data_IF_251926917895
#
_entry.id   IF_251926917895
#
_cell.length_a   1.000
_cell.length_b   1.000
_cell.length_c   1.000
_cell.angle_alpha   90.00
_cell.angle_beta   90.00
_cell.angle_gamma   90.00
#
_symmetry.space_group_name_H-M   'P 1'
#
loop_
_entity.id
_entity.type
_entity.pdbx_description
1 polymer ?
#
# COMPACT_ATOMS: atom_id res chain seq x y z
N UNK A 1 -9.03 16.52 -22.99
CA UNK A 1 -9.40 16.95 -21.88
C UNK A 1 -9.82 15.98 -20.95
N UNK A 2 -9.84 15.33 -20.09
CA UNK A 2 -10.04 14.55 -19.04
C UNK A 2 -10.50 15.37 -18.06
N UNK A 3 -11.75 15.77 -18.05
CA UNK A 3 -12.58 16.34 -16.94
C UNK A 3 -12.58 16.26 -15.66
N UNK A 4 -12.45 16.56 -14.79
CA UNK A 4 -12.14 17.02 -13.31
C UNK A 4 -13.53 16.27 -12.98
N UNK A 5 -13.81 14.85 -12.07
CA UNK A 5 -15.10 13.99 -11.58
C UNK A 5 -15.46 14.84 -10.56
N UNK A 6 -16.60 15.23 -10.81
CA UNK A 6 -17.43 15.94 -9.47
C UNK A 6 -18.32 14.57 -8.87
N UNK A 7 -18.18 14.17 -7.64
CA UNK A 7 -19.29 13.71 -6.96
C UNK A 7 -19.95 14.02 -6.27
N UNK A 8 -19.98 15.13 -6.34
CA UNK A 8 -21.07 16.18 -5.65
C UNK A 8 -22.29 15.16 -5.70
N UNK A 9 -23.19 15.61 -6.49
CA UNK A 9 -24.18 14.90 -7.14
C UNK A 9 -24.77 13.16 -7.16
N UNK A 10 -23.60 12.33 -6.69
CA UNK A 10 -23.90 11.26 -7.21
C UNK A 10 -24.56 10.66 -5.94
N UNK A 11 -25.50 9.39 -6.56
CA UNK A 11 -26.77 9.09 -6.02
C UNK A 11 -25.62 8.67 -4.32
N UNK A 12 -26.13 8.59 -3.19
CA UNK A 12 -25.57 8.03 -1.99
C UNK A 12 -26.44 7.13 -1.36
N UNK A 13 -25.14 5.73 -1.42
CA UNK A 13 -26.00 4.30 -1.18
C UNK A 13 -25.97 4.41 0.48
N UNK A 14 -27.37 4.27 0.90
CA UNK A 14 -27.53 4.55 2.42
C UNK A 14 -27.42 2.74 2.85
N UNK A 15 -27.09 2.87 3.88
CA UNK A 15 -26.90 1.34 4.71
C UNK A 15 -25.23 0.52 4.63
N UNK A 16 -24.45 0.96 3.46
CA UNK A 16 -23.19 0.73 3.50
C UNK A 16 -22.32 1.42 4.36
N UNK A 17 -21.98 0.60 5.42
CA UNK A 17 -21.24 0.96 6.16
C UNK A 17 -19.30 0.54 6.03
N UNK A 18 -18.47 1.49 5.91
CA UNK A 18 -17.11 0.87 6.05
C UNK A 18 -15.93 1.54 6.93
N UNK A 19 -15.03 -0.07 7.72
CA UNK A 19 -14.68 -0.29 8.66
C UNK A 19 -13.43 1.34 8.81
N UNK A 20 -12.93 1.43 9.89
CA UNK A 20 -11.50 2.43 9.76
C UNK A 20 -11.66 3.93 10.13
N UNK A 21 -11.11 4.18 11.12
CA UNK A 21 -10.85 5.53 12.11
C UNK A 21 -10.70 6.76 11.30
N UNK A 22 -9.83 6.59 10.34
CA UNK A 22 -9.45 7.90 9.40
C UNK A 22 -10.53 8.33 8.76
N UNK A 23 -10.68 9.90 8.67
CA UNK A 23 -11.70 10.54 7.70
C UNK A 23 -13.07 9.77 7.45
N UNK A 24 -13.56 11.01 7.30
CA UNK A 24 -14.83 10.62 6.59
C UNK A 24 -15.60 9.69 5.43
N UNK A 25 -16.12 8.63 5.40
CA UNK A 25 -16.57 8.06 4.39
C UNK A 25 -18.10 7.60 3.46
N UNK A 26 -18.52 7.73 2.45
CA UNK A 26 -19.36 7.81 1.85
C UNK A 26 -19.21 6.49 1.10
N UNK A 27 -20.58 6.15 0.53
CA UNK A 27 -20.96 5.09 -0.59
C UNK A 27 -21.71 6.18 -1.23
N UNK A 28 -21.13 5.64 -2.96
CA UNK A 28 -21.74 6.65 -3.69
C UNK A 28 -21.88 5.41 -5.05
N UNK A 29 -23.05 5.52 -5.53
CA UNK A 29 -22.82 5.15 -7.09
C UNK A 29 -22.41 5.63 -8.44
N UNK A 30 -21.36 5.44 -9.24
CA UNK A 30 -21.06 6.62 -10.00
C UNK A 30 -20.62 5.46 -11.36
N UNK A 31 -21.34 5.80 -12.84
CA UNK A 31 -20.78 5.09 -13.51
C UNK A 31 -21.87 3.64 -13.53
N UNK A 32 -22.86 3.12 -13.03
CA UNK A 32 -23.33 2.32 -12.37
C UNK A 32 -22.83 1.47 -11.57
N UNK A 33 -21.47 1.56 -11.31
CA UNK A 33 -20.76 1.19 -9.82
C UNK A 33 -20.55 1.92 -8.64
N UNK A 34 -20.37 0.78 -7.63
CA UNK A 34 -20.14 1.64 -6.34
C UNK A 34 -19.16 2.05 -6.02
N UNK A 35 -18.74 2.79 -5.09
CA UNK A 35 -17.62 3.88 -4.80
C UNK A 35 -17.93 4.17 -3.27
N UNK A 36 -16.36 3.82 -2.37
CA UNK A 36 -16.16 4.45 -1.21
C UNK A 36 -15.31 5.92 -1.97
N UNK A 37 -15.84 6.83 -1.27
CA UNK A 37 -15.61 8.42 -1.03
C UNK A 37 -14.65 8.10 -0.11
N UNK A 38 -13.46 8.40 -0.03
CA UNK A 38 -11.99 8.36 0.80
C UNK A 38 -12.40 10.09 1.12
N UNK A 39 -12.66 11.11 2.12
CA UNK A 39 -12.15 11.99 2.57
C UNK A 39 -10.56 12.69 2.97
N UNK A 40 -10.54 13.48 3.20
CA UNK A 40 -9.34 13.47 3.72
C UNK A 40 -9.32 14.11 5.12
N UNK A 41 -8.44 13.91 6.14
CA UNK A 41 -8.68 14.44 7.67
C UNK A 41 -9.30 15.56 7.74
N UNK A 42 -10.31 15.92 8.06
CA UNK A 42 -10.14 17.69 8.97
C UNK A 42 -8.81 17.55 9.16
N UNK A 43 -8.78 19.04 9.09
CA UNK A 43 -7.17 19.58 9.89
C UNK A 43 -7.73 20.14 11.54
N UNK A 44 -8.27 19.08 11.67
CA UNK A 44 -8.01 19.22 13.44
C UNK A 44 -6.64 18.65 13.60
N UNK A 45 -5.78 18.93 14.09
CA UNK A 45 -4.37 18.52 14.35
C UNK A 45 -4.39 17.42 15.60
N UNK A 46 -4.13 16.68 15.37
CA UNK A 46 -3.67 15.39 15.99
C UNK A 46 -2.80 16.42 16.99
N UNK A 47 -2.15 15.66 18.47
CA UNK A 47 -1.44 16.35 19.40
C UNK A 47 0.06 16.14 18.70
N UNK A 48 0.18 15.81 17.46
CA UNK A 48 1.53 15.50 16.73
C UNK A 48 1.66 16.33 16.16
N UNK A 49 0.60 17.47 15.62
CA UNK A 49 0.95 18.47 14.48
C UNK A 49 0.79 17.84 13.02
N UNK A 50 0.63 16.58 13.03
CA UNK A 50 0.91 16.15 11.42
C UNK A 50 -0.82 15.80 11.31
N UNK A 51 -0.76 15.95 9.87
CA UNK A 51 -2.02 16.21 9.04
C UNK A 51 -1.93 15.28 7.89
N UNK A 52 -2.80 14.24 7.68
CA UNK A 52 -2.74 13.42 7.04
C UNK A 52 -3.80 13.89 5.41
N UNK A 53 -3.45 14.92 5.13
CA UNK A 53 -3.86 15.77 4.41
C UNK A 53 -3.69 15.27 2.80
N UNK A 54 -2.54 13.98 2.45
CA UNK A 54 -2.64 13.90 1.06
C UNK A 54 -2.88 12.04 1.14
N UNK A 55 -3.74 11.93 1.95
CA UNK A 55 -4.07 10.12 2.00
C UNK A 55 -4.73 9.92 1.08
N UNK A 56 -5.24 11.04 0.48
CA UNK A 56 -6.58 10.87 -0.92
C UNK A 56 -5.66 10.45 -2.19
N UNK A 57 -4.64 11.29 -2.18
CA UNK A 57 -3.57 11.35 -2.89
C UNK A 57 -2.61 10.09 -3.04
N UNK A 58 -2.35 9.87 -2.23
CA UNK A 58 -1.23 8.85 -1.56
C UNK A 58 -2.12 7.08 -1.97
N UNK A 59 -3.36 7.14 -1.43
CA UNK A 59 -3.92 6.01 -1.97
C UNK A 59 -4.18 6.29 -3.36
N UNK A 60 -4.89 7.11 -4.12
CA UNK A 60 -4.70 7.14 -6.06
C UNK A 60 -3.35 6.66 -6.28
N UNK A 61 -2.32 6.74 -5.94
CA UNK A 61 -0.80 7.14 -6.67
C UNK A 61 -0.56 4.95 -6.16
N UNK A 62 -0.49 5.05 -5.31
CA UNK A 62 -0.17 4.04 -4.65
C UNK A 62 -1.00 2.89 -4.92
N UNK A 63 -2.29 2.78 -5.15
CA UNK A 63 -3.30 1.82 -6.05
C UNK A 63 -2.91 1.47 -7.29
N UNK A 64 -2.35 2.75 -8.11
CA UNK A 64 -1.81 2.91 -9.54
C UNK A 64 -0.55 2.16 -9.74
N UNK A 65 0.14 2.60 -8.53
CA UNK A 65 1.83 1.79 -8.64
C UNK A 65 1.61 0.24 -8.48
N UNK A 66 0.83 -0.04 -7.77
CA UNK A 66 0.82 -1.40 -7.51
C UNK A 66 0.07 -2.32 -8.88
N UNK A 67 -0.81 -1.45 -9.82
CA UNK A 67 -1.15 -2.52 -10.76
C UNK A 67 -0.01 -2.13 -11.90
N UNK A 68 0.57 -0.89 -11.78
CA UNK A 68 1.58 -1.13 -12.85
C UNK A 68 3.03 -2.24 -12.42
N UNK A 69 2.98 -2.65 -11.24
CA UNK A 69 3.80 -3.53 -11.18
C UNK A 69 3.08 -4.62 -11.15
N UNK A 70 2.11 -5.14 -11.55
CA UNK A 70 0.95 -6.27 -12.01
C UNK A 70 0.63 -6.96 -10.55
N UNK A 71 0.63 -6.37 -9.47
CA UNK A 71 -0.65 -6.82 -8.62
C UNK A 71 -1.91 -6.05 -8.52
N UNK A 72 -3.08 -7.21 -8.23
CA UNK A 72 -3.82 -6.15 -8.45
C UNK A 72 -4.36 -5.34 -7.40
N UNK A 73 -4.77 -4.10 -7.75
CA UNK A 73 -4.96 -3.34 -6.75
C UNK A 73 -6.81 -2.67 -6.60
N UNK A 74 -7.32 -2.27 -5.66
CA UNK A 74 -8.31 -1.73 -5.77
C UNK A 74 -7.91 -0.35 -6.85
N UNK A 75 -9.16 -0.11 -7.77
CA UNK A 75 -9.51 0.64 -8.28
C UNK A 75 -9.97 2.26 -7.71
N UNK A 76 -9.09 2.66 -8.23
CA UNK A 76 -9.45 4.32 -7.45
C UNK A 76 -9.75 5.54 -8.67
N UNK A 77 -10.45 6.60 -8.42
CA UNK A 77 -10.85 7.69 -8.66
C UNK A 77 -9.95 8.60 -8.12
N UNK A 78 -9.34 9.73 -8.68
CA UNK A 78 -9.58 10.91 -8.22
C UNK A 78 -10.73 12.33 -8.16
N UNK A 79 -11.48 13.30 -7.77
CA UNK A 79 -12.56 13.85 -7.74
C UNK A 79 -12.75 14.59 -6.69
N UNK A 80 -13.28 15.76 -7.13
CA UNK A 80 -13.90 16.57 -5.95
C UNK A 80 -15.66 16.31 -5.25
N UNK A 81 -15.90 16.68 -4.03
CA UNK A 81 -16.78 16.56 -3.42
C UNK A 81 -16.90 17.73 -2.28
N UNK A 82 -18.72 18.40 -2.63
CA UNK A 82 -18.89 19.79 -1.83
C UNK A 82 -19.49 19.05 -0.37
N UNK A 83 -18.59 19.83 0.52
CA UNK A 83 -19.16 19.63 1.94
C UNK A 83 -19.54 21.17 2.55
N UNK A 84 -20.78 21.35 2.69
CA UNK A 84 -20.76 22.70 2.85
C UNK A 84 -20.66 24.00 2.61
N UNK A 85 -20.17 23.70 1.39
CA UNK A 85 -19.68 25.08 0.30
C UNK A 85 -18.32 24.58 0.42
N UNK A 86 -17.97 23.71 0.45
CA UNK A 86 -16.51 23.84 0.56
C UNK A 86 -16.24 22.78 -0.43
N UNK A 87 -15.57 22.69 -1.37
CA UNK A 87 -14.81 21.54 -2.15
C UNK A 87 -13.30 20.99 -1.86
N UNK A 88 -13.67 19.63 -1.55
CA UNK A 88 -12.73 18.67 -1.53
C UNK A 88 -12.50 17.89 -2.16
N UNK A 89 -10.87 17.88 -2.51
CA UNK A 89 -10.13 16.43 -3.40
C UNK A 89 -10.80 15.01 -2.46
N UNK A 90 -11.32 14.15 -3.41
CA UNK A 90 -11.52 12.76 -2.47
C UNK A 90 -11.12 11.80 -3.64
N UNK A 91 -10.93 10.65 -2.53
CA UNK A 91 -10.31 9.15 -3.38
C UNK A 91 -11.85 8.58 -3.73
N UNK A 92 -12.48 7.96 -4.75
CA UNK A 92 -13.73 7.48 -5.06
C UNK A 92 -12.82 5.83 -5.34
N UNK A 93 -12.89 5.24 -3.74
CA UNK A 93 -11.95 3.54 -4.09
C UNK A 93 -13.59 2.74 -4.61
N UNK A 94 -13.50 2.26 -5.52
CA UNK A 94 -14.53 1.08 -6.38
C UNK A 94 -14.31 0.02 -5.13
N UNK A 95 -15.72 -0.50 -4.88
CA UNK A 95 -16.45 -1.36 -4.21
C UNK A 95 -16.59 -2.81 -4.53
N UNK A 96 -14.97 -3.02 -4.27
CA UNK A 96 -15.23 -4.49 -4.64
C UNK A 96 -16.00 -5.79 -4.09
N UNK A 97 -16.08 -5.50 -3.32
CA UNK A 97 -17.55 -6.30 -2.30
C UNK A 97 -18.90 -6.03 -3.27
N UNK A 98 -18.96 -5.74 -4.03
CA UNK A 98 -20.43 -5.45 -4.65
C UNK A 98 -20.51 -6.89 -5.39
N UNK A 99 -22.26 -6.74 -5.63
CA UNK A 99 -22.76 -8.56 -6.11
C UNK A 99 -22.17 -9.87 -5.78
N UNK A 100 -22.60 -9.73 -4.05
CA UNK A 100 -22.27 -11.30 -3.31
C UNK A 100 -20.90 -11.99 -3.35
N UNK A 101 -20.05 -10.53 -3.45
CA UNK A 101 -18.45 -10.71 -2.80
C UNK A 101 -18.50 -9.84 -1.29
N UNK A 102 -17.72 -11.64 -0.53
CA UNK A 102 -17.72 -10.16 0.61
C UNK A 102 -16.14 -10.17 1.03
N UNK A 103 -15.21 -9.00 1.56
CA UNK A 103 -13.87 -9.62 2.11
C UNK A 103 -13.96 -10.01 3.79
N UNK A 104 -13.12 -10.64 3.72
CA UNK A 104 -12.40 -11.17 5.29
C UNK A 104 -11.14 -10.88 5.61
N UNK A 105 -10.92 -9.78 5.85
CA UNK A 105 -9.35 -9.26 6.50
C UNK A 105 -8.72 -9.84 7.01
N UNK A 106 -7.26 -10.29 6.66
CA UNK A 106 -6.17 -11.04 7.61
C UNK A 106 -6.15 -11.59 8.86
N UNK A 107 -6.59 -10.08 9.30
CA UNK A 107 -6.47 -9.53 10.92
C UNK A 107 -7.97 -10.88 11.59
N UNK A 108 -9.22 -10.71 10.79
CA UNK A 108 -10.20 -11.77 11.21
C UNK A 108 -9.62 -13.16 10.94
N UNK A 109 -9.17 -14.16 10.11
CA UNK A 109 -8.12 -14.99 9.91
C UNK A 109 -7.70 -15.46 10.51
N UNK A 110 -6.48 -14.76 10.98
CA UNK A 110 -5.51 -14.90 11.97
C UNK A 110 -5.76 -14.97 13.51
N UNK A 111 -7.01 -14.11 13.73
CA UNK A 111 -7.90 -14.59 14.89
C UNK A 111 -8.44 -16.04 14.91
N UNK A 112 -8.67 -16.41 14.14
CA UNK A 112 -9.17 -17.95 13.78
C UNK A 112 -8.49 -19.17 14.08
N UNK A 113 -7.29 -18.90 13.79
CA UNK A 113 -6.21 -19.65 13.62
C UNK A 113 -5.13 -20.14 14.49
N UNK A 114 -4.80 -18.75 15.12
CA UNK A 114 -3.83 -18.89 16.33
C UNK A 114 -4.36 -18.36 17.64
N UNK A 115 -3.93 -19.22 18.88
CA UNK A 115 -4.00 -18.74 19.82
C UNK A 115 -3.47 -18.23 20.54
N UNK A 116 -3.56 -16.47 20.41
CA UNK A 116 -2.55 -15.53 20.60
C UNK A 116 -2.96 -14.44 21.73
N UNK A 117 -1.76 -13.84 22.64
CA UNK A 117 -2.49 -12.78 23.39
C UNK A 117 -3.05 -11.36 22.54
N UNK A 118 -2.30 -11.33 21.08
CA UNK A 118 -2.60 -9.84 20.96
C UNK A 118 -3.45 -10.22 19.91
N UNK A 119 -4.44 -11.77 19.75
CA UNK A 119 -4.80 -12.02 18.19
C UNK A 119 -4.91 -11.82 17.37
N UNK A 120 -5.52 -11.81 16.48
CA UNK A 120 -5.95 -11.36 14.76
C UNK A 120 -4.54 -9.89 14.47
N UNK A 121 -4.78 -9.18 15.33
CA UNK A 121 -4.24 -7.96 14.93
C UNK A 121 -2.87 -7.75 15.51
N UNK A 122 -1.87 -8.83 15.84
CA UNK A 122 -0.67 -8.55 16.45
C UNK A 122 -0.73 -9.18 14.84
N UNK A 123 1.06 -8.60 14.37
CA UNK A 123 1.74 -8.08 12.96
C UNK A 123 3.09 -8.89 12.87
N UNK A 124 3.62 -9.82 14.28
CA UNK A 124 5.18 -10.34 14.31
C UNK A 124 4.91 -11.31 12.84
N UNK A 125 6.37 -10.93 12.05
CA UNK A 125 6.17 -12.00 10.67
C UNK A 125 5.74 -13.21 11.16
N UNK A 126 7.07 -13.79 11.71
CA UNK A 126 6.32 -15.48 12.24
C UNK A 126 4.82 -15.84 12.30
N UNK A 127 3.84 -15.28 13.22
CA UNK A 127 2.79 -15.64 13.18
C UNK A 127 2.37 -15.21 12.15
N UNK A 128 2.28 -14.40 11.40
CA UNK A 128 1.70 -14.10 9.97
C UNK A 128 2.59 -15.04 8.89
N UNK A 129 3.06 -15.35 8.79
CA UNK A 129 3.58 -16.73 7.71
C UNK A 129 3.01 -18.06 8.54
N UNK A 130 3.02 -18.24 9.59
CA UNK A 130 2.43 -19.71 10.05
C UNK A 130 0.77 -19.84 10.21
N UNK A 131 0.25 -18.39 10.00
CA UNK A 131 -1.16 -18.45 9.83
C UNK A 131 -1.16 -18.33 8.05
N UNK A 132 -0.54 -17.64 6.94
CA UNK A 132 -0.51 -18.60 5.72
C UNK A 132 -0.25 -19.92 5.29
N UNK A 133 0.78 -20.25 5.99
CA UNK A 133 0.74 -21.72 6.40
C UNK A 133 -0.72 -22.39 6.33
N UNK A 134 -1.31 -22.21 7.53
CA UNK A 134 -1.92 -23.04 8.49
C UNK A 134 -3.78 -22.68 7.50
N UNK A 135 -4.09 -21.43 6.57
CA UNK A 135 -5.04 -20.89 6.43
C UNK A 135 -5.59 -21.81 5.34
N UNK A 136 -7.08 -21.70 4.39
CA UNK A 136 -7.39 -22.81 3.67
C UNK A 136 -8.08 -22.51 2.65
N UNK A 137 -8.32 -21.10 2.65
CA UNK A 137 -8.58 -20.05 1.43
C UNK A 137 -7.99 -20.07 0.33
N UNK A 138 -7.27 -19.46 0.15
CA UNK A 138 -6.45 -20.20 -1.05
C UNK A 138 -4.85 -20.95 -1.29
N UNK A 139 -4.36 -21.32 -1.83
CA UNK A 139 -3.05 -22.14 -1.87
C UNK A 139 -1.98 -21.03 -1.59
N UNK A 140 -1.14 -21.78 0.20
CA UNK A 140 -0.50 -21.10 0.73
C UNK A 140 0.80 -20.73 0.03
N UNK A 141 1.58 -21.22 -0.60
CA UNK A 141 2.66 -20.88 -1.52
C UNK A 141 2.54 -19.27 -2.29
N UNK A 142 1.00 -19.10 -2.88
CA UNK A 142 0.47 -18.43 -3.60
C UNK A 142 0.10 -16.97 -3.12
N UNK A 143 -0.27 -17.33 -1.53
CA UNK A 143 -0.61 -16.33 -0.61
C UNK A 143 1.02 -15.74 -0.13
N UNK A 144 2.42 -16.26 0.42
CA UNK A 144 3.16 -16.35 1.19
C UNK A 144 3.90 -15.25 -0.23
N UNK A 145 4.04 -15.59 -1.43
CA UNK A 145 4.32 -15.31 -2.69
C UNK A 145 3.83 -13.45 -2.69
N UNK A 146 2.47 -13.78 -2.55
CA UNK A 146 1.85 -12.29 -2.59
C UNK A 146 1.89 -11.68 -1.52
N UNK A 147 1.84 -12.06 -0.41
CA UNK A 147 2.80 -11.41 1.07
C UNK A 147 4.25 -10.22 1.01
N UNK A 148 5.40 -11.03 0.37
CA UNK A 148 6.03 -10.68 0.01
C UNK A 148 6.54 -9.57 -1.46
N UNK A 149 5.50 -9.79 -2.18
CA UNK A 149 5.47 -8.93 -3.28
C UNK A 149 4.59 -7.60 -2.85
N UNK A 150 3.91 -7.91 -2.06
CA UNK A 150 3.18 -6.80 -1.60
C UNK A 150 4.14 -5.87 -0.69
N UNK A 151 4.73 -6.49 0.49
CA UNK A 151 5.90 -5.93 1.20
C UNK A 151 6.78 -5.36 0.91
N UNK A 152 7.58 -5.56 -0.30
CA UNK A 152 8.88 -5.15 -1.26
C UNK A 152 8.13 -3.88 -2.22
N UNK A 153 6.89 -3.44 -2.46
CA UNK A 153 6.36 -2.62 -3.45
C UNK A 153 5.62 -1.65 -2.47
N UNK A 154 5.51 -2.15 -0.91
CA UNK A 154 5.06 -1.38 0.43
C UNK A 154 6.43 -0.63 -0.05
N UNK A 155 7.45 -1.65 0.53
CA UNK A 155 9.00 -0.64 0.39
C UNK A 155 9.35 0.42 -0.46
N UNK A 156 9.16 0.11 -1.67
CA UNK A 156 9.30 1.26 -2.39
C UNK A 156 7.94 2.26 -2.56
N UNK A 157 7.04 2.50 -1.90
CA UNK A 157 5.90 3.43 -1.48
C UNK A 157 6.23 4.22 0.09
N UNK A 158 6.95 3.47 0.71
CA UNK A 158 7.16 3.91 2.03
C UNK A 158 6.00 3.48 2.81
N UNK A 159 4.25 2.54 2.49
CA UNK A 159 3.71 2.21 3.46
C UNK A 159 3.76 2.01 4.89
N UNK A 160 3.66 2.75 5.98
CA UNK A 160 3.70 2.07 7.38
C UNK A 160 2.76 1.75 7.91
N UNK A 161 1.18 1.39 7.31
CA UNK A 161 0.22 0.98 7.92
C UNK A 161 -0.22 -0.16 7.17
N UNK A 162 0.36 -1.21 6.61
CA UNK A 162 0.02 -2.41 6.01
C UNK A 162 -0.50 -3.47 6.84
N UNK A 163 -1.36 -3.33 8.31
CA UNK A 163 -1.96 -3.90 9.39
C UNK A 163 -2.14 -5.25 8.54
N UNK A 164 -2.77 -6.40 9.50
CA UNK A 164 -3.42 -7.31 9.21
C UNK A 164 -4.82 -7.43 8.75
N UNK A 165 -5.38 -6.16 9.14
CA UNK A 165 -6.77 -5.46 8.67
C UNK A 165 -6.34 -4.84 7.33
N UNK A 166 -5.65 -4.33 6.73
CA UNK A 166 -5.68 -3.92 5.54
C UNK A 166 -5.11 -4.43 4.05
N UNK A 167 -5.39 -6.13 4.44
CA UNK A 167 -5.08 -7.18 3.06
C UNK A 167 -6.23 -8.11 3.83
N UNK A 168 -6.09 -9.47 2.72
CA UNK A 168 -7.44 -10.46 3.29
C UNK A 168 -7.66 -11.11 1.86
N UNK A 169 -8.88 -11.87 1.62
CA UNK A 169 -9.44 -12.45 0.95
C UNK A 169 -10.57 -12.47 0.50
N UNK A 170 -10.95 -12.46 -0.70
CA UNK A 170 -12.30 -12.06 -1.27
C UNK A 170 -13.33 -13.27 -1.31
N UNK A 171 -14.17 -13.58 -0.92
CA UNK A 171 -14.80 -14.57 -0.99
C UNK A 171 -15.98 -14.46 -2.13
N UNK A 172 -16.60 -15.02 -2.86
CA UNK A 172 -17.68 -14.84 -3.50
C UNK A 172 -18.60 -15.91 -3.37
N UNK A 173 -19.52 -15.83 -2.92
CA UNK A 173 -21.00 -16.08 -1.87
C UNK A 173 -21.51 -17.49 -3.05
N UNK A 174 -21.32 -17.09 -4.67
CA UNK A 174 -21.78 -17.62 -6.03
C UNK A 174 -21.35 -18.89 -5.76
N UNK A 175 -19.84 -18.74 -5.94
CA UNK A 175 -18.76 -19.67 -6.57
C UNK A 175 -18.65 -20.90 -4.95
N UNK A 176 -18.63 -19.92 -4.13
CA UNK A 176 -18.05 -20.45 -2.38
C UNK A 176 -17.00 -20.29 -2.62
N UNK A 177 -15.90 -20.13 -3.09
CA UNK A 177 -14.17 -19.81 -3.01
C UNK A 177 -14.14 -18.30 -2.84
N UNK A 178 -12.63 -18.63 -2.34
CA UNK A 178 -11.98 -17.25 -1.94
C UNK A 178 -11.19 -17.09 -2.99
N UNK A 179 -10.60 -15.75 -2.85
CA UNK A 179 -9.34 -15.48 -3.82
C UNK A 179 -8.35 -14.43 -3.14
N UNK A 180 -7.31 -13.96 -3.18
CA UNK A 180 -6.69 -13.07 -2.97
C UNK A 180 -7.23 -11.89 -2.88
N UNK A 181 -7.85 -11.04 -1.99
CA UNK A 181 -8.52 -9.85 -2.78
C UNK A 181 -7.25 -8.61 -2.71
N UNK A 182 -7.96 -7.75 -4.08
CA UNK A 182 -6.94 -6.15 -4.31
C UNK A 182 -6.66 -5.68 -3.29
N UNK A 183 -5.13 -5.39 -3.65
CA UNK A 183 -4.63 -4.42 -2.44
C UNK A 183 -5.24 -3.11 -2.23
N UNK A 184 -5.59 -2.83 -1.23
CA UNK A 184 -6.56 -1.71 -0.56
C UNK A 184 -6.06 -1.12 0.61
N UNK A 185 -6.18 0.32 0.65
CA UNK A 185 -6.41 1.18 1.96
C UNK A 185 -4.78 1.35 1.85
N UNK A 186 -4.03 1.97 0.72
CA UNK A 186 -2.88 2.47 0.36
C UNK A 186 -2.77 4.01 1.32
N UNK A 187 -3.46 4.71 1.79
CA UNK A 187 -3.79 6.10 1.72
C UNK A 187 -2.46 6.35 2.66
N UNK A 188 -1.83 5.34 3.48
CA UNK A 188 -0.67 6.06 4.36
C UNK A 188 0.58 5.54 3.39
N UNK A 189 0.67 5.53 1.81
CA UNK A 189 1.73 5.53 1.46
C UNK A 189 2.35 6.87 1.28
N UNK A 190 4.01 7.00 0.55
CA UNK A 190 4.02 8.77 -0.21
C UNK A 190 4.23 9.57 1.20
N UNK A 191 4.35 9.26 2.38
CA UNK A 191 4.23 9.99 3.66
C UNK A 191 3.24 11.29 3.63
N UNK A 192 1.99 10.90 3.21
CA UNK A 192 0.60 11.99 3.40
C UNK A 192 0.60 12.33 4.40
N UNK A 193 1.63 12.83 5.37
CA UNK A 193 1.66 13.99 6.27
C UNK A 193 2.75 14.82 6.58
N UNK A 194 3.24 14.94 5.23
CA UNK A 194 4.10 15.89 4.51
C UNK A 194 3.71 16.60 4.12
N UNK A 195 3.48 17.88 4.54
CA UNK A 195 3.24 19.20 4.30
C UNK A 195 4.38 19.91 3.04
N UNK A 196 3.88 20.76 2.16
CA UNK A 196 4.68 21.76 1.26
C UNK A 196 6.20 21.82 1.32
N UNK A 197 6.45 22.56 3.01
CA UNK A 197 7.79 22.79 3.70
C UNK A 197 8.68 21.68 3.88
N UNK A 198 7.58 20.20 4.13
CA UNK A 198 8.54 19.02 4.24
C UNK A 198 8.99 18.22 2.98
N UNK A 199 8.04 18.79 1.81
CA UNK A 199 8.27 17.97 0.69
C UNK A 199 9.51 19.25 0.11
N UNK A 200 9.62 20.64 0.58
CA UNK A 200 10.54 21.42 0.15
C UNK A 200 11.98 21.11 0.15
N UNK A 201 12.32 21.02 1.61
CA UNK A 201 13.10 20.52 2.28
C UNK A 201 13.93 19.54 2.05
N UNK A 202 13.03 17.93 1.68
CA UNK A 202 13.40 16.93 1.29
C UNK A 202 13.84 16.87 -0.46
N UNK A 203 13.59 17.53 -0.90
CA UNK A 203 13.99 18.31 -2.31
C UNK A 203 15.34 18.83 -2.35
N UNK A 204 15.44 19.41 -1.49
CA UNK A 204 16.58 20.31 -1.61
C UNK A 204 17.56 20.26 -0.37
N UNK A 205 17.68 19.13 0.30
CA UNK A 205 18.65 19.00 1.31
C UNK A 205 18.63 16.78 1.54
N UNK A 206 19.62 16.36 1.01
CA UNK A 206 19.73 14.82 0.80
C UNK A 206 19.50 14.43 2.64
N UNK A 207 20.19 14.63 3.43
CA UNK A 207 19.74 14.69 4.96
C UNK A 207 18.62 14.20 5.10
N UNK A 208 18.01 15.22 4.78
CA UNK A 208 15.49 15.33 5.30
C UNK A 208 15.49 13.82 3.78
N UNK A 209 15.53 14.08 2.58
CA UNK A 209 15.40 12.58 2.09
C UNK A 209 16.37 11.28 2.30
N UNK A 210 17.30 11.36 2.95
CA UNK A 210 17.89 9.86 3.30
C UNK A 210 17.03 9.47 4.63
N UNK A 211 16.95 10.22 5.53
CA UNK A 211 15.65 10.49 6.59
C UNK A 211 14.74 9.28 6.15
N UNK A 212 14.11 9.63 4.79
CA UNK A 212 12.74 9.48 4.56
C UNK A 212 13.08 7.88 4.15
N UNK A 213 14.32 7.70 3.41
CA UNK A 213 14.50 6.81 2.71
C UNK A 213 14.55 5.09 4.47
N UNK A 214 15.67 5.79 5.14
CA UNK A 214 16.73 4.65 5.87
C UNK A 214 15.84 4.53 7.27
N UNK A 215 15.50 5.60 7.81
CA UNK A 215 14.60 5.63 8.97
C UNK A 215 13.22 5.44 8.92
N UNK A 216 12.50 6.32 8.50
CA UNK A 216 11.16 6.55 8.46
C UNK A 216 10.62 6.34 6.87
N UNK A 217 9.59 6.10 6.39
CA UNK A 217 8.57 5.22 6.93
C UNK A 217 9.20 3.57 7.47
N UNK A 218 8.80 3.14 8.33
CA UNK A 218 9.14 1.57 8.53
C UNK A 218 7.82 0.81 8.61
N UNK A 219 8.49 -0.64 8.28
CA UNK A 219 6.33 -1.16 7.66
C UNK A 219 5.70 -1.34 9.62
N UNK A 220 4.28 -1.86 9.22
CA UNK A 220 3.65 -2.15 10.26
C UNK A 220 4.09 -3.50 11.07
N UNK A 221 4.59 -4.34 9.96
CA UNK A 221 4.84 -5.71 10.26
C UNK A 221 5.83 -5.75 11.48
N UNK A 222 6.43 -6.69 12.35
CA UNK A 222 7.16 -6.54 13.37
C UNK A 222 8.22 -7.62 13.17
N UNK A 223 9.27 -7.70 13.41
CA UNK A 223 10.06 -8.83 13.93
C UNK A 223 10.67 -8.73 14.77
N UNK A 224 10.43 -9.64 16.08
CA UNK A 224 10.89 -10.02 17.16
C UNK A 224 10.41 -8.84 17.68
N UNK A 225 9.45 -8.24 18.23
CA UNK A 225 8.77 -7.24 19.03
C UNK A 225 8.71 -6.22 18.06
N UNK A 226 9.73 -5.41 16.88
CA UNK A 226 9.97 -4.28 16.25
C UNK A 226 9.62 -4.15 15.08
N UNK A 227 9.18 -2.72 14.74
CA UNK A 227 8.57 -2.98 13.64
C UNK A 227 9.73 -2.92 12.73
N UNK A 228 9.38 -3.73 11.23
CA UNK A 228 10.70 -3.83 10.04
C UNK A 228 10.96 -2.43 9.76
N UNK A 229 12.68 -1.90 9.73
CA UNK A 229 13.06 -1.34 8.81
C UNK A 229 12.84 -2.11 7.54
N UNK A 230 12.07 -0.76 6.33
CA UNK A 230 12.62 -1.91 5.16
C UNK A 230 14.23 -2.41 4.73
N UNK A 231 15.16 -0.82 4.70
CA UNK A 231 16.32 -1.15 4.07
C UNK A 231 16.98 -2.06 5.06
N UNK A 232 16.52 -2.39 6.36
CA UNK A 232 17.59 -3.34 6.95
C UNK A 232 17.11 -4.69 6.77
N UNK A 233 15.64 -4.46 6.45
CA UNK A 233 15.01 -6.03 6.32
C UNK A 233 15.51 -6.81 5.03
N UNK A 234 15.28 -5.89 3.71
CA UNK A 234 15.62 -6.32 2.54
C UNK A 234 17.22 -6.52 2.11
N UNK A 235 17.97 -5.56 2.92
CA UNK A 235 19.52 -5.99 2.78
C UNK A 235 19.89 -6.93 3.93
N UNK A 236 18.87 -7.54 4.87
CA UNK A 236 19.88 -9.01 5.30
C UNK A 236 19.77 -10.18 4.25
N UNK A 237 19.01 -10.11 3.46
CA UNK A 237 18.65 -11.77 3.11
C UNK A 237 18.27 -12.88 3.62
N UNK A 238 18.07 -12.57 4.45
CA UNK A 238 17.94 -13.53 5.49
C UNK A 238 16.60 -14.30 5.34
N UNK A 239 15.56 -13.89 4.61
CA UNK A 239 14.33 -14.74 4.16
C UNK A 239 13.81 -14.98 3.28
N UNK A 240 14.03 -16.02 2.51
CA UNK A 240 14.00 -16.55 1.16
C UNK A 240 12.93 -16.19 0.10
N UNK A 241 11.53 -16.24 1.07
CA UNK A 241 10.67 -15.46 0.29
C UNK A 241 10.40 -14.33 -0.09
N UNK A 242 10.74 -13.33 0.58
CA UNK A 242 11.00 -11.93 0.39
C UNK A 242 12.33 -11.59 -0.71
N UNK A 243 13.67 -12.52 -0.72
CA UNK A 243 14.53 -12.48 -1.83
C UNK A 243 13.81 -13.18 -3.03
N UNK A 244 13.04 -14.10 -3.06
CA UNK A 244 12.88 -14.60 -4.69
C UNK A 244 11.23 -13.33 -5.05
N UNK A 245 10.75 -12.40 -3.96
CA UNK A 245 9.89 -10.96 -4.21
C UNK A 245 10.92 -10.20 -4.70
N UNK A 246 11.77 -9.85 -4.00
CA UNK A 246 13.03 -8.86 -4.47
C UNK A 246 13.00 -8.80 -5.81
N UNK A 247 13.68 -10.37 -6.17
CA UNK A 247 14.00 -10.57 -7.98
C UNK A 247 12.63 -10.09 -8.47
N UNK A 248 11.14 -10.59 -8.71
CA UNK A 248 10.05 -10.55 -9.12
C UNK A 248 10.18 -9.07 -9.61
N UNK A 249 9.89 -8.43 -8.10
CA UNK A 249 9.29 -6.95 -8.20
C UNK A 249 10.14 -6.07 -8.75
N UNK A 250 11.47 -6.03 -8.47
CA UNK A 250 12.39 -5.24 -9.10
C UNK A 250 12.42 -5.32 -10.22
N UNK A 251 12.46 -6.23 -10.86
CA UNK A 251 12.70 -6.23 -12.51
C UNK A 251 11.00 -5.78 -13.11
N UNK A 252 9.66 -6.02 -12.26
CA UNK A 252 8.77 -5.25 -12.59
C UNK A 252 8.44 -3.65 -12.58
N UNK A 253 9.45 -2.90 -12.03
CA UNK A 253 9.33 -1.79 -11.46
C UNK A 253 9.93 -0.84 -12.78
N UNK A 254 8.99 0.09 -13.35
CA UNK A 254 9.43 0.85 -14.48
C UNK A 254 9.32 2.50 -14.14
N UNK A 255 10.71 3.34 -13.47
CA UNK A 255 10.48 4.06 -12.74
C UNK A 255 9.94 5.54 -13.71
N UNK A 256 10.22 5.19 -15.31
CA UNK A 256 9.73 6.33 -16.17
C UNK A 256 8.53 6.33 -16.42
N UNK A 257 8.02 4.98 -16.25
CA UNK A 257 6.36 5.06 -16.44
C UNK A 257 5.56 5.51 -15.68
N UNK A 258 6.42 5.06 -13.90
CA UNK A 258 5.64 5.79 -12.55
C UNK A 258 6.20 7.30 -12.97
N UNK A 259 6.67 7.77 -13.44
CA UNK A 259 7.20 9.40 -12.94
C UNK A 259 6.34 10.07 -14.18
N UNK A 260 6.16 9.69 -15.56
CA UNK A 260 4.80 10.01 -16.60
C UNK A 260 3.45 9.86 -15.79
N UNK A 261 3.09 8.53 -15.31
CA UNK A 261 1.85 8.29 -14.58
C UNK A 261 1.87 9.91 -13.76
N UNK A 262 2.65 10.05 -12.47
CA UNK A 262 2.76 11.36 -11.27
C UNK A 262 2.51 12.44 -12.15
N UNK A 263 3.06 12.74 -13.10
CA UNK A 263 2.91 14.05 -13.85
C UNK A 263 1.60 14.42 -14.67
N UNK A 264 0.95 13.16 -14.69
CA UNK A 264 -0.34 13.42 -14.95
C UNK A 264 -2.10 13.61 -13.86
N UNK A 265 -1.51 12.98 -12.28
CA UNK A 265 -2.21 12.98 -11.48
C UNK A 265 -2.94 14.57 -11.04
N UNK A 266 -3.98 14.69 -11.18
CA UNK A 266 -4.81 15.88 -10.74
C UNK A 266 -4.64 16.13 -9.65
N UNK A 267 -4.74 17.32 -9.07
CA UNK A 267 -4.81 18.09 -7.87
C UNK A 267 -3.74 18.12 -7.41
N UNK A 268 -2.90 18.16 -7.52
CA UNK A 268 -1.21 18.23 -6.77
C UNK A 268 -0.33 18.92 -7.52
N UNK A 269 0.03 20.10 -6.81
CA UNK A 269 1.25 21.05 -7.38
C UNK A 269 2.40 20.51 -8.19
N UNK A 270 3.45 21.41 -8.66
CA UNK A 270 4.24 20.90 -9.50
C UNK A 270 5.49 20.13 -8.04
N UNK A 271 5.34 20.85 -7.02
CA UNK A 271 6.01 20.68 -5.72
C UNK A 271 6.26 19.15 -5.20
N UNK A 272 4.52 18.92 -5.48
CA UNK A 272 4.45 17.56 -4.89
C UNK A 272 4.67 16.54 -6.09
N UNK A 273 4.24 16.74 -7.26
CA UNK A 273 4.62 15.49 -8.26
C UNK A 273 6.27 15.69 -8.34
N UNK A 274 6.94 16.56 -8.14
CA UNK A 274 9.14 16.36 -8.22
C UNK A 274 8.94 15.58 -6.58
N UNK A 275 8.26 15.72 -5.80
CA UNK A 275 8.51 15.18 -4.19
C UNK A 275 7.95 14.09 -4.75
N UNK A 276 7.29 13.64 -4.97
CA UNK A 276 6.44 11.54 -5.16
C UNK A 276 7.53 10.79 -6.03
N UNK A 277 8.29 11.72 -7.21
CA UNK A 277 8.89 11.37 -8.39
C UNK A 277 10.33 11.16 -7.58
N UNK A 278 10.66 12.29 -6.76
CA UNK A 278 12.26 11.80 -6.31
C UNK A 278 12.36 10.94 -5.36
N UNK A 279 11.25 10.98 -4.45
CA UNK A 279 10.98 10.29 -3.19
C UNK A 279 10.82 8.33 -3.59
N UNK A 280 10.25 8.42 -4.23
CA UNK A 280 9.97 6.69 -5.32
C UNK A 280 10.94 6.25 -5.91
N UNK A 281 12.14 7.38 -6.69
CA UNK A 281 13.32 7.40 -7.38
C UNK A 281 13.99 6.86 -6.16
N UNK A 282 14.41 7.93 -5.06
CA UNK A 282 15.52 7.68 -3.68
C UNK A 282 15.57 6.23 -3.28
N UNK A 283 13.95 5.58 -3.02
CA UNK A 283 13.57 4.41 -2.41
C UNK A 283 14.45 3.18 -3.42
N UNK A 284 14.01 3.04 -4.80
CA UNK A 284 14.18 2.12 -5.77
C UNK A 284 15.79 2.00 -5.51
N UNK A 285 16.87 3.17 -5.76
CA UNK A 285 17.70 3.25 -5.72
C UNK A 285 18.83 2.96 -4.91
N UNK A 286 18.09 3.57 -3.82
CA UNK A 286 18.81 3.17 -2.45
C UNK A 286 18.14 2.09 -1.45
N UNK A 287 16.87 1.40 -1.75
CA UNK A 287 16.69 -0.10 -1.25
C UNK A 287 16.54 -0.79 -2.45
N UNK A 288 15.72 -1.15 -2.93
CA UNK A 288 15.21 -1.78 -3.99
C UNK A 288 16.46 -2.81 -4.74
N UNK A 289 16.91 -1.66 -5.27
CA UNK A 289 18.01 -1.96 -5.99
C UNK A 289 19.30 -2.63 -5.63
N UNK A 290 19.85 -2.16 -4.55
CA UNK A 290 20.61 -2.48 -3.48
C UNK A 290 20.61 -4.23 -3.32
N UNK A 291 19.36 -4.20 -2.31
CA UNK A 291 18.64 -5.33 -2.19
C UNK A 291 18.85 -6.42 -3.23
N UNK A 292 18.36 -6.17 -4.37
CA UNK A 292 18.43 -6.78 -5.58
C UNK A 292 19.58 -7.54 -6.21
N UNK A 293 20.58 -6.34 -6.43
CA UNK A 293 21.85 -6.48 -6.68
C UNK A 293 22.78 -7.93 -5.75
N UNK A 294 22.59 -7.36 -4.31
CA UNK A 294 22.92 -8.37 -3.02
C UNK A 294 22.18 -10.22 -3.64
N UNK A 295 20.87 -9.99 -3.88
CA UNK A 295 19.91 -11.29 -3.96
C UNK A 295 20.53 -11.93 -5.10
N UNK A 296 20.96 -11.16 -6.23
CA UNK A 296 21.61 -11.94 -7.48
C UNK A 296 22.90 -12.33 -7.33
N UNK A 297 23.70 -11.44 -6.69
CA UNK A 297 25.15 -11.99 -6.07
C UNK A 297 25.03 -13.42 -5.38
N UNK A 298 24.51 -13.39 -4.62
CA UNK A 298 23.82 -15.05 -3.71
C UNK A 298 23.80 -16.06 -4.17
N UNK A 299 22.85 -15.81 -5.36
CA UNK A 299 22.10 -16.62 -6.02
C UNK A 299 23.34 -17.36 -6.87
N UNK A 300 24.30 -16.66 -7.83
CA UNK A 300 25.47 -16.63 -8.91
C UNK A 300 26.50 -17.83 -7.70
N UNK A 301 26.86 -17.14 -6.14
CA UNK A 301 27.72 -17.80 -5.74
C UNK A 301 27.19 -19.24 -5.57
N UNK A 302 26.21 -19.38 -4.86
CA UNK A 302 25.25 -20.52 -4.71
C UNK A 302 25.34 -21.77 -6.15
N UNK A 303 25.33 -21.52 -7.34
CA UNK A 303 25.10 -21.94 -8.39
C UNK A 303 26.56 -22.21 -8.88
N UNK A 304 27.65 -21.37 -8.96
CA UNK A 304 28.85 -21.49 -8.84
C UNK A 304 29.51 -22.90 -8.08
N UNK A 305 29.57 -22.95 -6.64
CA UNK A 305 29.49 -23.74 -5.79
C UNK A 305 28.85 -25.27 -6.65
N UNK A 306 27.94 -25.38 -6.70
CA UNK A 306 26.95 -26.67 -7.12
C UNK A 306 27.48 -27.18 -7.94
N UNK A 307 28.20 -26.46 -8.80
CA UNK A 307 28.87 -26.78 -10.67
C UNK A 307 30.13 -27.44 -10.30
N UNK A 308 30.86 -27.17 -8.96
CA UNK A 308 32.43 -27.31 -8.42
C UNK A 308 32.46 -28.56 -7.88
N UNK A 309 31.00 -29.29 -7.44
CA UNK A 309 30.92 -30.37 -6.77
C UNK A 309 30.53 -31.95 -7.35
#
# INVERSE_FOLDING_TARGET
>A
MTGTIDFTDCKKILGRAYNGANGKKIAVEYNGREYMLKFPPSGATKPTGLSYTNSCISEHIASSIFDMVGIKAQETLLGTYEVSGKVKVVCACRDFTEKGYRLFDFCSIKNTILDSESGGSGTELADIMDTIEKQQYVEPSLLMQHFFNVFVVDALLGNFDRHNGNWGFLYDDSTKEASIAPVYDCGSCLLPQADERIMEQALVNEDVMNARVYQFPTSAIKLDGRKINYYDFLMSTEEPECNAAIQRMVSQINLEQIKGFIDEVPFITELQKNFYKRYITARFEQILKPAYDMVMSENQELSESKITM
#
